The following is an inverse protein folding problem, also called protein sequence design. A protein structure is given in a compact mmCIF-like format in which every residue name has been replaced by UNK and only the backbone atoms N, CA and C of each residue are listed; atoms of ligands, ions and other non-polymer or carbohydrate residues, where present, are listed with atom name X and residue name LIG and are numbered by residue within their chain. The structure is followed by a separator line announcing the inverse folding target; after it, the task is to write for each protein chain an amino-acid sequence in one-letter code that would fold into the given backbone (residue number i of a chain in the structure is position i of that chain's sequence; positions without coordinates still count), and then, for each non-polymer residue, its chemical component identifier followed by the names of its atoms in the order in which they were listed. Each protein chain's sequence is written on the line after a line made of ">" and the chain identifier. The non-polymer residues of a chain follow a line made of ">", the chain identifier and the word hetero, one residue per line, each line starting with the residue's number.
data_IF_427741509220
#
_entry.id   IF_427741509220
#
_cell.length_a   1.000
_cell.length_b   1.000
_cell.length_c   1.000
_cell.angle_alpha   90.00
_cell.angle_beta   90.00
_cell.angle_gamma   90.00
#
_symmetry.space_group_name_H-M   'P 1'
#
loop_
_entity.id
_entity.type
_entity.pdbx_description
1 polymer ?
#
# COMPACT_ATOMS: atom_id res chain seq x y z
N UNK A 1 -12.26 -18.65 -5.90
CA UNK A 1 -12.75 -17.13 -6.23
C UNK A 1 -14.18 -17.16 -6.07
N UNK A 2 -14.59 -16.35 -5.12
CA UNK A 2 -15.98 -15.87 -4.70
C UNK A 2 -16.36 -15.65 -6.16
N UNK A 3 -17.84 -15.85 -6.71
CA UNK A 3 -18.40 -15.28 -7.83
C UNK A 3 -19.28 -14.45 -7.04
N UNK A 4 -19.45 -13.12 -7.79
CA UNK A 4 -20.49 -12.55 -7.04
C UNK A 4 -21.38 -12.13 -8.12
N UNK A 5 -22.54 -13.36 -8.04
CA UNK A 5 -23.84 -12.64 -9.28
C UNK A 5 -24.60 -12.39 -8.17
N UNK A 6 -25.60 -12.30 -8.67
CA UNK A 6 -27.06 -11.73 -8.22
C UNK A 6 -27.38 -12.83 -7.08
N UNK A 7 -27.40 -14.07 -6.90
CA UNK A 7 -27.41 -15.00 -5.88
C UNK A 7 -26.54 -14.64 -5.05
N UNK A 8 -25.15 -14.21 -4.74
CA UNK A 8 -24.69 -13.43 -3.68
C UNK A 8 -24.86 -12.32 -3.21
N UNK A 9 -25.28 -11.09 -4.16
CA UNK A 9 -26.10 -10.00 -4.05
C UNK A 9 -27.22 -10.36 -2.99
N UNK A 10 -28.22 -11.00 -2.84
CA UNK A 10 -29.47 -10.75 -2.39
C UNK A 10 -29.15 -12.16 -0.60
N UNK A 11 -28.28 -13.01 -1.09
CA UNK A 11 -28.00 -13.83 0.27
C UNK A 11 -26.84 -12.77 1.71
N UNK A 12 -26.45 -11.83 0.61
CA UNK A 12 -25.38 -11.32 1.39
C UNK A 12 -26.54 -10.10 2.14
N UNK A 13 -27.37 -9.53 1.51
CA UNK A 13 -28.21 -8.46 1.71
C UNK A 13 -29.30 -8.73 2.94
N UNK A 14 -29.79 -10.21 2.86
CA UNK A 14 -30.26 -10.98 3.80
C UNK A 14 -29.87 -11.70 5.04
N UNK A 15 -28.08 -11.68 4.86
CA UNK A 15 -27.72 -11.71 6.10
C UNK A 15 -27.39 -10.52 6.83
N UNK A 16 -26.91 -9.43 6.17
CA UNK A 16 -26.98 -8.00 6.91
C UNK A 16 -28.47 -7.73 7.45
N UNK A 17 -29.06 -7.40 6.97
CA UNK A 17 -31.32 -7.82 7.63
C UNK A 17 -30.86 -8.34 8.62
N UNK A 18 -30.64 -9.91 8.70
CA UNK A 18 -30.64 -10.65 9.48
C UNK A 18 -29.86 -9.80 10.95
N UNK A 19 -28.36 -9.52 10.82
CA UNK A 19 -27.58 -9.24 11.97
C UNK A 19 -28.15 -7.79 11.80
N UNK A 20 -28.52 -6.70 11.41
CA UNK A 20 -29.36 -5.91 11.86
C UNK A 20 -30.51 -5.95 12.42
N UNK A 21 -31.55 -6.72 12.82
CA UNK A 21 -32.29 -7.26 12.94
C UNK A 21 -32.14 -7.92 14.97
N UNK A 22 -31.09 -8.69 14.59
CA UNK A 22 -30.82 -9.76 15.43
C UNK A 22 -29.34 -9.88 16.08
N UNK A 23 -28.40 -8.68 16.14
CA UNK A 23 -27.43 -8.24 16.64
C UNK A 23 -27.12 -6.76 17.02
N UNK A 24 -25.68 -6.20 16.81
CA UNK A 24 -25.45 -5.27 17.42
C UNK A 24 -25.09 -4.44 15.80
N UNK A 25 -25.01 -5.33 14.91
CA UNK A 25 -24.52 -5.17 13.57
C UNK A 25 -25.35 -3.64 12.96
N UNK A 26 -24.76 -2.53 12.71
CA UNK A 26 -25.69 -1.30 12.17
C UNK A 26 -24.81 -0.79 10.53
N UNK A 27 -25.68 -1.05 9.77
CA UNK A 27 -24.94 -1.17 8.26
C UNK A 27 -24.63 0.89 8.24
N UNK A 28 -25.32 1.51 8.78
CA UNK A 28 -24.53 2.60 9.01
C UNK A 28 -23.37 3.36 9.53
N UNK A 29 -22.59 2.17 10.46
CA UNK A 29 -21.33 2.01 11.15
C UNK A 29 -20.81 1.64 10.49
N UNK A 30 -20.83 0.22 8.84
CA UNK A 30 -19.88 -0.62 8.18
C UNK A 30 -18.86 0.65 7.31
N UNK A 31 -17.63 0.56 7.87
CA UNK A 31 -17.47 1.76 6.86
C UNK A 31 -15.30 0.37 6.76
N UNK A 32 -15.45 0.13 5.55
CA UNK A 32 -13.78 0.26 4.88
C UNK A 32 -12.64 0.95 5.28
N UNK A 33 -11.43 0.16 6.22
CA UNK A 33 -10.85 1.28 6.71
C UNK A 33 -9.70 0.64 6.50
N UNK A 34 -9.25 1.26 4.91
CA UNK A 34 -7.95 1.42 4.55
C UNK A 34 -7.71 2.43 3.55
N UNK A 35 -6.59 3.09 3.13
CA UNK A 35 -6.52 3.92 1.97
C UNK A 35 -4.99 3.37 1.24
N UNK A 36 -6.00 3.65 -0.59
CA UNK A 36 -5.11 2.73 -1.59
C UNK A 36 -4.79 4.10 -1.93
N UNK A 37 -3.70 3.79 -3.28
CA UNK A 37 -3.68 5.34 -4.18
C UNK A 37 -2.51 5.20 -4.98
N UNK A 38 -2.70 6.16 -6.42
CA UNK A 38 -1.58 5.65 -7.75
C UNK A 38 -1.32 7.09 -7.99
N UNK A 39 -0.06 7.38 -8.26
CA UNK A 39 0.36 8.75 -8.67
C UNK A 39 1.52 8.29 -9.22
N UNK A 40 1.33 8.88 -11.10
CA UNK A 40 1.74 8.50 -12.46
C UNK A 40 2.32 9.47 -13.20
N UNK A 41 3.00 9.91 -13.68
CA UNK A 41 4.01 10.55 -14.70
C UNK A 41 2.85 10.56 -15.92
N UNK A 42 2.07 11.19 -16.49
CA UNK A 42 1.46 11.24 -17.49
C UNK A 42 2.06 10.97 -19.02
N UNK A 43 2.99 11.92 -18.68
CA UNK A 43 4.00 11.87 -19.77
C UNK A 43 5.49 10.63 -20.27
N UNK A 44 4.93 9.50 -19.05
CA UNK A 44 6.04 8.38 -18.73
C UNK A 44 7.48 8.63 -18.13
N UNK A 45 7.81 9.94 -18.22
CA UNK A 45 9.26 10.35 -17.48
C UNK A 45 8.88 10.44 -16.08
N UNK A 46 10.35 9.31 -15.54
CA UNK A 46 10.55 9.03 -14.44
C UNK A 46 10.46 10.84 -13.43
N UNK A 47 9.78 11.14 -12.55
CA UNK A 47 10.11 12.01 -11.56
C UNK A 47 10.15 12.24 -10.21
N UNK A 48 10.68 12.85 -9.59
CA UNK A 48 10.87 13.08 -7.78
C UNK A 48 9.70 13.52 -7.07
N UNK A 49 9.00 14.39 -8.14
CA UNK A 49 7.65 14.39 -7.88
C UNK A 49 6.25 14.06 -7.42
N UNK A 50 6.98 12.73 -8.17
CA UNK A 50 5.85 10.91 -8.28
C UNK A 50 6.37 10.40 -6.67
N UNK A 51 7.12 10.45 -6.46
CA UNK A 51 7.37 9.63 -4.88
C UNK A 51 6.99 10.78 -3.77
N UNK A 52 7.18 11.92 -4.07
CA UNK A 52 6.88 13.32 -3.10
C UNK A 52 5.52 12.97 -2.97
N UNK A 53 4.79 12.99 -3.88
CA UNK A 53 3.08 13.39 -3.73
C UNK A 53 2.48 11.73 -3.41
N UNK A 54 2.88 10.37 -3.54
CA UNK A 54 3.15 9.36 -3.17
C UNK A 54 3.27 9.66 -1.54
N UNK A 55 3.82 9.87 -0.42
CA UNK A 55 4.56 9.98 0.67
C UNK A 55 3.56 11.30 1.06
N UNK A 56 3.11 12.58 0.42
CA UNK A 56 1.92 13.13 1.35
C UNK A 56 0.72 12.80 0.75
N UNK A 57 0.45 11.59 -0.21
CA UNK A 57 -0.99 10.97 0.30
C UNK A 57 -0.89 10.06 1.38
N UNK A 58 0.06 9.71 1.64
CA UNK A 58 0.34 8.35 2.93
C UNK A 58 0.00 9.29 4.18
N UNK A 59 0.67 10.69 4.13
CA UNK A 59 0.42 11.36 5.51
C UNK A 59 -1.30 12.01 5.55
N UNK A 60 -1.45 11.67 4.36
CA UNK A 60 -3.35 12.04 4.45
C UNK A 60 -3.88 11.47 5.05
N UNK A 61 -3.85 9.91 5.22
CA UNK A 61 -4.52 8.78 4.88
C UNK A 61 -4.84 8.07 6.71
N UNK A 62 -4.31 8.94 7.27
CA UNK A 62 -3.96 8.44 9.04
C UNK A 62 -4.76 8.65 9.55
N UNK A 63 -5.89 9.27 9.56
CA UNK A 63 -7.69 9.13 10.31
C UNK A 63 -8.34 7.84 9.68
N UNK A 64 -7.95 7.13 8.59
CA UNK A 64 -8.37 5.84 8.23
C UNK A 64 -7.66 4.69 8.66
N UNK A 65 -6.39 4.68 9.40
CA UNK A 65 -5.74 3.83 9.95
C UNK A 65 -5.97 3.47 11.12
N UNK A 66 -6.08 1.93 11.34
CA UNK A 66 -5.42 1.75 13.33
C UNK A 66 -4.78 2.16 13.88
N UNK A 67 -4.42 3.47 14.67
CA UNK A 67 -3.53 3.97 15.89
C UNK A 67 -3.19 3.27 17.34
N UNK A 68 -2.27 2.20 17.60
CA UNK A 68 -2.07 2.14 18.74
C UNK A 68 -2.08 3.55 19.62
N UNK A 69 -2.34 2.81 20.77
CA UNK A 69 -2.17 3.95 22.27
C UNK A 69 -0.77 4.48 22.26
N UNK A 70 0.41 3.71 21.75
CA UNK A 70 1.71 4.63 21.81
C UNK A 70 2.05 5.62 21.28
N UNK A 71 0.72 6.00 20.00
CA UNK A 71 0.88 7.25 19.11
C UNK A 71 2.47 6.85 18.08
N UNK A 72 2.45 5.32 18.19
CA UNK A 72 4.02 4.96 17.17
C UNK A 72 3.60 4.32 16.17
N UNK A 73 2.75 2.87 17.05
CA UNK A 73 2.43 1.14 16.31
C UNK A 73 0.99 2.22 15.36
N UNK A 74 0.93 1.53 13.83
CA UNK A 74 -0.03 1.36 13.42
C UNK A 74 0.18 -0.30 12.20
N UNK A 75 -0.81 -0.71 11.65
CA UNK A 75 -0.89 -1.74 11.43
C UNK A 75 -0.22 -2.00 10.45
N UNK A 76 0.08 -0.95 9.18
CA UNK A 76 0.98 -0.94 8.08
C UNK A 76 1.01 -0.09 7.60
N UNK A 77 2.15 0.42 7.01
CA UNK A 77 1.86 1.23 5.21
C UNK A 77 3.29 1.05 4.06
N UNK A 78 3.09 1.42 2.99
CA UNK A 78 4.17 1.11 2.39
C UNK A 78 3.55 1.93 1.05
N UNK A 79 4.94 2.38 0.09
CA UNK A 79 5.50 2.46 -1.08
C UNK A 79 6.20 2.00 -2.10
N UNK A 80 5.01 1.88 -3.28
CA UNK A 80 6.09 0.91 -4.43
C UNK A 80 6.53 1.84 -5.42
N UNK A 81 7.46 1.93 -5.83
CA UNK A 81 8.20 3.01 -6.31
C UNK A 81 9.32 1.87 -7.64
N UNK A 82 9.48 2.81 -8.66
CA UNK A 82 10.93 1.81 -9.49
C UNK A 82 11.84 1.99 -9.06
N UNK A 83 12.80 0.94 -9.03
CA UNK A 83 14.14 0.86 -8.60
C UNK A 83 15.03 2.01 -8.96
N UNK A 84 15.14 3.09 -8.30
CA UNK A 84 16.02 4.47 -8.27
C UNK A 84 17.63 4.21 -9.01
N UNK A 85 17.90 3.69 -10.41
CA UNK A 85 19.52 3.35 -10.41
C UNK A 85 20.44 4.35 -10.20
N UNK A 86 20.57 5.65 -10.18
CA UNK A 86 21.37 6.35 -9.69
C UNK A 86 21.99 6.32 -8.41
N UNK A 87 20.32 5.87 -7.43
CA UNK A 87 21.28 5.47 -5.93
C UNK A 87 21.58 4.42 -5.36
N UNK A 88 21.13 3.41 -6.21
CA UNK A 88 21.71 2.19 -6.27
C UNK A 88 23.70 2.06 -6.86
N UNK A 89 23.52 2.83 -8.14
CA UNK A 89 24.94 2.46 -8.75
C UNK A 89 25.59 3.50 -7.64
N UNK A 90 25.43 4.34 -6.96
CA UNK A 90 26.02 4.97 -6.08
C UNK A 90 26.42 4.53 -4.90
N UNK A 91 25.69 3.40 -4.45
CA UNK A 91 26.03 2.23 -3.49
C UNK A 91 27.48 1.48 -4.03
N UNK A 92 27.09 0.97 -5.56
CA UNK A 92 27.75 0.21 -5.63
C UNK A 92 29.32 0.55 -5.91
N UNK A 93 29.29 1.96 -6.18
CA UNK A 93 30.41 2.46 -6.07
C UNK A 93 31.44 2.44 -4.79
N UNK A 94 30.49 2.68 -4.10
CA UNK A 94 31.06 2.71 -2.61
C UNK A 94 31.54 1.75 -2.19
N UNK A 95 31.24 0.76 -2.49
CA UNK A 95 31.67 -0.94 -2.26
C UNK A 95 33.15 -0.84 -3.57
N UNK A 96 33.77 -0.28 -3.50
CA UNK A 96 34.76 -0.19 -5.02
C UNK A 96 34.55 -0.58 -6.10
N UNK A 97 33.18 -1.16 -6.65
CA UNK A 97 32.62 -1.65 -8.37
C UNK A 97 32.26 -0.63 -8.56
N UNK A 98 32.25 -1.08 -9.70
CA UNK A 98 31.97 0.10 -11.10
C UNK A 98 30.48 -0.36 -11.43
N UNK A 99 29.20 -0.63 -11.33
CA UNK A 99 28.04 -0.25 -12.29
C UNK A 99 27.69 -0.89 -13.77
N UNK A 100 27.13 -1.81 -13.76
CA UNK A 100 27.36 -2.24 -15.43
C UNK A 100 26.12 -1.25 -16.06
N UNK A 101 26.36 -0.80 -16.88
CA UNK A 101 25.29 0.23 -17.19
C UNK A 101 24.63 -0.15 -18.36
N UNK A 102 25.31 -1.27 -19.41
CA UNK A 102 24.45 -1.99 -20.34
C UNK A 102 23.63 -3.12 -20.01
N UNK A 103 23.58 -3.19 -18.53
CA UNK A 103 22.30 -4.22 -17.77
C UNK A 103 21.34 -3.89 -16.94
N UNK A 104 20.53 -4.35 -17.12
CA UNK A 104 19.51 -4.00 -15.96
C UNK A 104 20.00 -4.36 -14.61
N UNK A 105 19.81 -3.86 -13.29
CA UNK A 105 20.00 -3.93 -11.94
C UNK A 105 18.57 -4.63 -11.56
N UNK A 106 18.90 -5.68 -10.48
CA UNK A 106 17.75 -6.22 -10.23
C UNK A 106 18.56 -5.90 -8.21
N UNK A 107 17.62 -5.58 -7.94
CA UNK A 107 17.15 -5.39 -6.42
C UNK A 107 16.15 -6.28 -5.32
N UNK A 108 16.62 -6.83 -4.50
CA UNK A 108 15.89 -7.84 -3.67
C UNK A 108 15.89 -7.19 -2.00
N UNK A 109 14.20 -6.53 -1.97
CA UNK A 109 13.88 -6.24 -0.53
C UNK A 109 13.64 -7.15 0.18
N UNK A 110 14.18 -7.81 1.16
CA UNK A 110 14.44 -8.98 1.92
C UNK A 110 14.26 -8.16 3.43
N UNK A 111 13.24 -9.22 4.44
CA UNK A 111 12.94 -9.05 5.47
C UNK A 111 13.73 -10.85 6.08
N UNK A 112 14.82 -10.43 7.35
CA UNK A 112 15.15 -11.67 7.70
C UNK A 112 14.93 -11.85 9.10
N UNK A 113 15.42 -12.77 9.78
CA UNK A 113 14.90 -12.96 11.32
C UNK A 113 16.07 -11.96 11.74
N UNK A 114 15.32 -10.97 13.05
CA UNK A 114 15.99 -10.31 13.97
C UNK A 114 16.32 -11.50 15.15
N UNK A 115 17.54 -12.19 15.01
CA UNK A 115 18.45 -12.74 16.39
C UNK A 115 18.78 -12.06 17.45
#
# INVERSE_FOLDING_TARGET
>A
MTLYDDSWKAEEEARRTWLAENGMYRDEFEHASCGVGLVVSIDGKPSRKVVEHGIDALKAVWHRGAVDADGKTGDGAGIHVQIPPAFFYDQIRRTGHEPRMDQLMAVGQVFLPRT
#
